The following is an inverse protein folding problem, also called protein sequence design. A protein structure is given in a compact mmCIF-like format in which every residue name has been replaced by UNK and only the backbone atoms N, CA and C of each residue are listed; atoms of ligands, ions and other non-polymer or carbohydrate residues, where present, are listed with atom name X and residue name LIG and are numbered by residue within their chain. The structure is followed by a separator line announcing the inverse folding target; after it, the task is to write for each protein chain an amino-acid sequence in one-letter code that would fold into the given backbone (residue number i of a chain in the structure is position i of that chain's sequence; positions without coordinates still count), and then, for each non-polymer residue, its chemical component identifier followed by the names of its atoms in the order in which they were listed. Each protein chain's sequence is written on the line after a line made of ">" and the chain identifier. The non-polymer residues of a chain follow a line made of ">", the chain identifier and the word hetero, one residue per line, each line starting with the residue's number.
data_IF_329886253907
#
_entry.id   IF_329886253907
#
_cell.length_a   1.000
_cell.length_b   1.000
_cell.length_c   1.000
_cell.angle_alpha   90.00
_cell.angle_beta   90.00
_cell.angle_gamma   90.00
#
_symmetry.space_group_name_H-M   'P 1'
#
loop_
_entity.id
_entity.type
_entity.pdbx_description
1 polymer ?
#
# COMPACT_ATOMS: atom_id res chain seq x y z
N UNK A 1 -3.76 7.46 -2.00
CA UNK A 1 -3.88 8.84 -0.99
C UNK A 1 -2.92 8.18 0.33
N UNK A 2 -2.42 9.16 1.00
CA UNK A 2 -0.94 8.86 1.59
C UNK A 2 -1.36 7.70 2.40
N UNK A 3 -2.25 7.67 2.90
CA UNK A 3 -2.59 6.33 4.03
C UNK A 3 -2.17 5.30 3.74
N UNK A 4 -3.01 5.25 2.81
CA UNK A 4 -2.84 3.80 1.68
C UNK A 4 -1.09 3.34 1.38
N UNK A 5 -0.34 4.64 0.97
CA UNK A 5 1.27 4.38 0.88
C UNK A 5 1.91 4.19 1.70
N UNK A 6 1.58 4.97 3.17
CA UNK A 6 2.44 4.76 3.99
C UNK A 6 2.12 3.00 5.11
N UNK A 7 0.75 2.83 4.58
CA UNK A 7 0.52 1.38 4.99
C UNK A 7 0.91 0.00 4.71
N UNK A 8 0.95 0.68 3.40
CA UNK A 8 2.11 -0.06 1.96
C UNK A 8 3.41 -0.16 2.44
N UNK A 9 4.06 0.58 2.51
CA UNK A 9 5.56 1.17 3.24
C UNK A 9 5.52 0.16 4.37
N UNK A 10 5.18 0.25 5.08
CA UNK A 10 5.44 -0.49 6.49
C UNK A 10 5.53 -1.96 6.21
N UNK A 11 4.38 -2.47 5.52
CA UNK A 11 4.39 -3.82 5.10
C UNK A 11 6.04 -4.21 4.18
N UNK A 12 5.30 -3.58 3.03
CA UNK A 12 6.88 -3.80 2.43
C UNK A 12 8.30 -3.60 3.05
N UNK A 13 8.41 -2.85 2.99
CA UNK A 13 10.19 -2.11 3.53
C UNK A 13 10.33 -2.64 4.59
N UNK A 14 9.34 -2.05 5.73
CA UNK A 14 9.76 -2.77 7.35
C UNK A 14 9.11 -3.65 7.89
N UNK A 15 8.71 -4.76 6.56
CA UNK A 15 8.40 -5.98 6.91
C UNK A 15 7.17 -6.22 8.16
N UNK A 16 6.22 -5.01 8.62
CA UNK A 16 5.52 -5.34 10.30
C UNK A 16 3.99 -5.90 9.39
N UNK A 17 3.93 -6.66 10.27
CA UNK A 17 2.37 -7.40 9.66
C UNK A 17 1.44 -6.48 9.72
N UNK A 18 0.13 -7.12 9.39
CA UNK A 18 -1.26 -6.27 9.02
C UNK A 18 -1.60 -5.81 10.48
N UNK A 19 -1.44 -6.81 11.34
CA UNK A 19 -1.82 -6.44 12.85
C UNK A 19 -1.32 -5.56 13.40
N UNK A 20 0.38 -5.68 13.53
CA UNK A 20 0.93 -4.50 14.06
C UNK A 20 1.11 -3.13 13.52
N UNK A 21 0.43 -3.25 12.17
CA UNK A 21 0.39 -1.85 11.13
C UNK A 21 -1.07 -1.59 11.79
N UNK A 22 -2.30 -2.19 11.82
CA UNK A 22 -3.67 -2.04 12.66
C UNK A 22 -3.71 -1.27 13.93
N UNK A 23 -2.36 -1.61 14.64
CA UNK A 23 -1.89 -1.49 15.80
C UNK A 23 -1.39 0.18 15.71
N UNK A 24 -0.38 0.30 15.26
CA UNK A 24 0.62 1.65 15.10
C UNK A 24 -0.67 2.61 14.23
N UNK A 25 -1.33 2.02 13.55
CA UNK A 25 -1.92 3.11 12.66
C UNK A 25 -3.29 3.50 13.41
N UNK A 26 -3.81 2.57 14.58
CA UNK A 26 -4.81 2.88 15.17
C UNK A 26 -6.26 2.45 14.40
N UNK A 27 -6.15 1.74 13.27
CA UNK A 27 -7.31 1.00 12.66
C UNK A 27 -7.68 -0.69 12.71
N UNK A 28 -8.56 -0.90 11.73
CA UNK A 28 -8.29 -2.17 12.33
C UNK A 28 -8.03 -3.29 11.37
N UNK A 29 -7.78 -4.04 11.60
CA UNK A 29 -6.89 -4.84 10.66
C UNK A 29 -7.52 -5.32 9.70
N UNK A 30 -8.85 -5.47 9.39
CA UNK A 30 -9.80 -5.16 7.98
C UNK A 30 -9.79 -4.18 7.31
N UNK A 31 -9.11 -2.70 7.79
CA UNK A 31 -8.77 -1.69 7.55
C UNK A 31 -7.64 -1.38 6.65
N UNK A 32 -6.46 -2.11 7.54
CA UNK A 32 -5.57 -2.41 6.59
C UNK A 32 -5.77 -3.24 5.41
N UNK A 33 -6.23 -4.69 5.28
CA UNK A 33 -5.95 -5.42 4.34
C UNK A 33 -6.97 -4.31 3.47
N UNK A 34 -7.87 -4.06 3.44
CA UNK A 34 -8.73 -2.64 2.15
C UNK A 34 -7.54 -1.67 1.83
N UNK A 35 -6.79 -0.99 2.65
CA UNK A 35 -6.08 -0.23 2.04
C UNK A 35 -4.22 -0.83 1.40
N UNK A 36 -4.38 -2.04 1.85
CA UNK A 36 -3.41 -3.32 0.87
C UNK A 36 -3.62 -4.00 -0.38
N UNK A 37 -4.96 -3.83 -0.48
CA UNK A 37 -5.71 -4.13 -1.88
C UNK A 37 -5.53 -2.87 -3.09
N UNK A 38 -5.75 -1.87 -2.04
CA UNK A 38 -5.94 -0.36 -3.17
C UNK A 38 -4.67 -0.18 -3.92
N UNK A 39 -3.46 -0.04 -2.84
CA UNK A 39 -2.28 -0.08 -3.22
C UNK A 39 -1.49 -1.20 -4.34
N UNK A 40 -2.43 -2.60 -4.19
CA UNK A 40 -1.58 -3.50 -5.12
C UNK A 40 -2.82 -3.52 -6.36
N UNK A 41 -3.79 -3.14 -6.25
CA UNK A 41 -4.31 -2.42 -7.41
C UNK A 41 -3.44 -1.62 -8.60
N UNK A 42 -3.07 -0.39 -7.40
CA UNK A 42 -2.53 0.99 -8.39
C UNK A 42 -1.08 0.24 -8.66
N UNK A 43 -0.22 -0.51 -8.28
CA UNK A 43 0.52 -1.07 -8.81
C UNK A 43 0.37 -1.40 -10.32
N UNK A 44 -0.73 -2.29 -10.12
CA UNK A 44 -1.16 -3.46 -11.14
C UNK A 44 -1.66 -2.31 -12.52
N UNK A 45 -2.31 -1.29 -12.02
CA UNK A 45 -2.37 -0.33 -13.04
C UNK A 45 -1.07 0.03 -13.70
N UNK A 46 -0.39 0.48 -12.70
CA UNK A 46 0.90 1.03 -13.67
C UNK A 46 1.72 0.25 -14.27
N UNK A 47 1.69 -1.29 -14.25
CA UNK A 47 2.33 -1.98 -14.47
C UNK A 47 1.77 -1.79 -15.74
N UNK A 48 0.20 -1.50 -16.28
CA UNK A 48 -0.44 -2.02 -17.31
C UNK A 48 -0.38 -0.63 -18.44
N UNK A 49 0.11 0.42 -17.83
CA UNK A 49 -0.01 1.41 -18.62
C UNK A 49 1.46 1.88 -19.12
N UNK A 50 1.97 1.98 -19.77
CA UNK A 50 3.13 2.24 -20.40
C UNK A 50 3.70 4.33 -19.25
N UNK A 51 4.44 3.92 -18.43
CA UNK A 51 5.33 4.90 -17.85
C UNK A 51 5.34 6.65 -18.60
N UNK A 52 4.22 7.02 -18.44
CA UNK A 52 4.39 8.45 -19.00
C UNK A 52 5.28 9.35 -18.34
N UNK A 53 5.56 9.64 -19.11
CA UNK A 53 6.73 11.02 -18.21
C UNK A 53 8.31 10.12 -17.95
N UNK A 54 7.99 8.82 -17.90
CA UNK A 54 9.51 8.38 -17.36
C UNK A 54 10.12 8.12 -18.30
N UNK A 55 9.89 8.42 -19.69
CA UNK A 55 11.08 8.02 -20.84
C UNK A 55 11.79 7.90 -20.21
N UNK A 56 13.33 7.16 -20.87
CA UNK A 56 14.54 7.17 -20.44
C UNK A 56 14.88 8.47 -21.04
#
# INVERSE_FOLDING_TARGET
>A
PERTRHIFLLNRIHGRTYADIAKVMGVSQSAVEKHMMRALEACKASLREPPTGTAP
#
